data_IF_976607333199
#
_entry.id   IF_976607333199
#
_cell.length_a   1.000
_cell.length_b   1.000
_cell.length_c   1.000
_cell.angle_alpha   90.00
_cell.angle_beta   90.00
_cell.angle_gamma   90.00
#
_symmetry.space_group_name_H-M   'P 1'
#
loop_
_entity.id
_entity.type
_entity.pdbx_description
1 polymer ?
#
# COMPACT_ATOMS: atom_id res chain seq x y z
N UNK A 1 -38.19 3.80 -26.07
CA UNK A 1 -39.02 3.43 -24.63
C UNK A 1 -37.45 1.97 -24.52
N UNK A 2 -37.42 0.91 -24.95
CA UNK A 2 -36.85 -0.11 -24.07
C UNK A 2 -35.26 -0.17 -23.73
N UNK A 3 -34.72 1.04 -23.88
CA UNK A 3 -33.21 1.54 -23.91
C UNK A 3 -33.61 2.57 -22.76
N UNK A 4 -34.46 2.86 -21.75
CA UNK A 4 -34.57 3.38 -20.79
C UNK A 4 -34.99 2.41 -19.90
N UNK A 5 -35.74 1.62 -19.67
CA UNK A 5 -35.80 0.60 -18.97
C UNK A 5 -34.75 0.10 -18.41
N UNK A 6 -33.85 -0.59 -19.60
CA UNK A 6 -32.67 -1.07 -19.26
C UNK A 6 -31.64 -0.45 -18.80
N UNK A 7 -31.59 0.88 -18.66
CA UNK A 7 -30.75 1.88 -17.74
C UNK A 7 -31.61 1.78 -16.33
N UNK A 8 -32.48 1.74 -16.32
CA UNK A 8 -33.53 2.26 -14.84
C UNK A 8 -32.82 0.73 -14.10
N UNK A 9 -32.91 -0.38 -14.89
CA UNK A 9 -32.35 -1.21 -14.33
C UNK A 9 -31.33 -1.44 -13.50
N UNK A 10 -30.02 -0.74 -14.58
CA UNK A 10 -28.93 -0.95 -14.08
C UNK A 10 -28.61 -0.07 -13.32
N UNK A 11 -29.51 0.98 -12.75
CA UNK A 11 -29.17 1.54 -11.79
C UNK A 11 -29.37 1.51 -10.25
N UNK A 12 -30.46 0.60 -10.21
CA UNK A 12 -31.31 -0.17 -9.30
C UNK A 12 -30.31 -1.33 -8.95
N UNK A 13 -29.78 -1.66 -10.07
CA UNK A 13 -28.71 -2.85 -9.71
C UNK A 13 -27.35 -2.61 -8.71
N UNK A 14 -27.29 -1.52 -9.38
CA UNK A 14 -26.04 -0.59 -8.57
C UNK A 14 -26.16 -0.26 -7.28
N UNK A 15 -27.48 0.39 -7.25
CA UNK A 15 -27.55 1.21 -5.63
C UNK A 15 -27.71 -0.08 -5.03
N UNK A 16 -28.76 -1.26 -5.41
CA UNK A 16 -28.50 -2.32 -4.40
C UNK A 16 -27.17 -3.00 -4.04
N UNK A 17 -26.64 -2.95 -4.90
CA UNK A 17 -25.13 -2.96 -4.54
C UNK A 17 -24.27 -2.33 -4.04
N UNK A 18 -24.40 -1.16 -4.04
CA UNK A 18 -23.68 -0.12 -3.43
C UNK A 18 -24.55 0.16 -1.60
N UNK A 19 -25.52 0.28 -1.42
CA UNK A 19 -26.08 -0.51 0.15
C UNK A 19 -25.56 -2.03 0.56
N UNK A 20 -25.54 -2.70 -0.41
CA UNK A 20 -24.88 -4.15 0.64
C UNK A 20 -23.49 -4.18 0.95
N UNK A 21 -22.88 -3.32 -0.21
CA UNK A 21 -20.89 -3.24 0.35
C UNK A 21 -21.25 -1.98 1.49
N UNK A 22 -21.98 -1.17 1.63
CA UNK A 22 -22.05 -0.24 3.08
C UNK A 22 -22.21 -0.99 4.21
N UNK A 23 -23.50 -1.86 4.31
CA UNK A 23 -23.57 -2.79 5.16
C UNK A 23 -22.53 -3.62 5.16
N UNK A 24 -21.92 -4.19 4.80
CA UNK A 24 -21.04 -5.10 4.58
C UNK A 24 -19.40 -4.42 5.52
N UNK A 25 -19.31 -2.86 4.75
CA UNK A 25 -18.25 -2.27 5.30
C UNK A 25 -18.44 -1.85 7.04
N UNK A 26 -19.89 -1.38 7.28
CA UNK A 26 -19.97 -1.16 8.97
C UNK A 26 -20.28 -2.24 9.79
N UNK A 27 -19.88 -3.44 8.64
CA UNK A 27 -19.81 -4.71 9.88
C UNK A 27 -18.31 -5.07 9.39
N UNK A 28 -17.77 -4.21 9.37
CA UNK A 28 -15.92 -4.95 9.59
C UNK A 28 -15.90 -5.62 8.35
N UNK A 29 -16.12 -5.63 6.92
CA UNK A 29 -15.47 -6.42 6.57
C UNK A 29 -14.92 -5.87 5.35
N UNK A 30 -13.99 -6.12 5.25
CA UNK A 30 -12.26 -5.89 4.46
C UNK A 30 -12.59 -6.12 2.71
N UNK A 31 -13.04 -5.86 1.85
CA UNK A 31 -12.93 -6.30 0.72
C UNK A 31 -12.25 -5.74 0.23
N UNK A 32 -10.99 -5.31 0.39
CA UNK A 32 -10.23 -5.25 -0.19
C UNK A 32 -9.22 -5.96 -0.16
N UNK A 33 -8.23 -6.28 -1.81
CA UNK A 33 -7.05 -7.17 -1.10
C UNK A 33 -5.97 -7.58 -0.38
N UNK A 34 -6.33 -8.93 0.67
CA UNK A 34 -5.24 -9.00 1.40
C UNK A 34 -4.20 -8.62 1.65
N UNK A 35 -3.81 -7.96 2.18
CA UNK A 35 -2.22 -7.68 2.76
C UNK A 35 -1.44 -8.54 2.63
N UNK A 36 -0.69 -9.29 2.23
CA UNK A 36 0.48 -10.27 1.43
C UNK A 36 1.65 -9.48 2.12
N UNK A 37 2.05 -8.49 2.28
CA UNK A 37 2.85 -7.92 2.99
C UNK A 37 3.24 -7.90 4.73
N UNK A 38 4.20 -8.95 4.89
CA UNK A 38 4.62 -8.91 6.57
C UNK A 38 4.91 -7.97 6.76
N UNK A 39 4.33 -7.93 8.10
CA UNK A 39 4.84 -6.30 8.97
C UNK A 39 6.52 -6.77 9.12
N UNK A 40 6.97 -7.80 10.07
CA UNK A 40 7.76 -8.23 10.18
C UNK A 40 9.17 -7.99 9.86
N UNK A 41 8.78 -8.14 7.93
CA UNK A 41 9.72 -8.20 7.08
C UNK A 41 9.63 -5.78 7.02
N UNK A 42 8.99 -5.93 7.35
CA UNK A 42 8.90 -4.13 7.05
C UNK A 42 9.17 -3.34 8.21
N UNK A 43 9.02 -3.87 9.41
CA UNK A 43 9.90 -4.04 10.52
C UNK A 43 11.44 -3.80 10.40
N UNK A 44 11.81 -5.29 9.88
CA UNK A 44 13.31 -5.47 9.24
C UNK A 44 13.84 -3.95 8.65
N UNK A 45 12.98 -4.22 7.78
CA UNK A 45 13.36 -3.13 6.57
C UNK A 45 13.76 -2.04 7.22
N UNK A 46 12.75 -1.39 7.97
CA UNK A 46 12.58 -0.10 8.48
C UNK A 46 14.10 0.42 9.72
N UNK A 47 14.33 -1.27 10.87
CA UNK A 47 15.55 -1.26 11.16
C UNK A 47 16.80 -1.32 10.22
N UNK A 48 16.81 -1.68 9.26
CA UNK A 48 18.10 -1.89 7.94
C UNK A 48 18.19 -0.53 7.50
N UNK A 49 17.01 0.40 7.67
CA UNK A 49 17.29 2.07 6.76
C UNK A 49 17.73 2.71 7.75
N UNK A 50 17.31 2.60 9.23
CA UNK A 50 17.77 3.45 10.28
C UNK A 50 19.43 3.25 10.53
N UNK A 51 20.01 2.25 10.22
CA UNK A 51 21.42 1.90 10.40
C UNK A 51 22.27 2.09 8.52
N UNK A 52 21.70 3.01 8.04
CA UNK A 52 21.80 3.59 6.57
C UNK A 52 22.29 2.23 5.72
N UNK A 53 22.02 1.19 5.50
CA UNK A 53 21.82 0.24 4.50
C UNK A 53 21.50 1.01 2.96
N UNK A 54 21.60 0.58 1.94
CA UNK A 54 21.23 0.96 0.39
C UNK A 54 19.98 0.10 -0.18
N UNK A 55 18.82 1.12 -0.77
CA UNK A 55 17.67 -0.12 -0.49
C UNK A 55 18.14 -1.26 -1.47
N UNK A 56 19.47 -1.48 -2.36
CA UNK A 56 19.81 -2.74 -3.15
C UNK A 56 19.68 -3.82 -1.91
N UNK A 57 20.82 -3.53 -0.38
CA UNK A 57 21.11 -4.29 0.33
C UNK A 57 19.69 -5.01 1.32
N UNK A 58 18.79 -4.27 1.27
CA UNK A 58 17.71 -4.26 1.93
C UNK A 58 16.73 -4.78 1.17
N UNK A 59 16.61 -4.56 -0.30
CA UNK A 59 16.22 -5.67 -0.60
C UNK A 59 16.16 -6.65 -0.78
N UNK A 60 17.81 -7.25 -0.85
CA UNK A 60 18.40 -8.44 -0.57
C UNK A 60 18.09 -9.58 0.38
N UNK A 61 18.28 -8.18 1.30
CA UNK A 61 18.38 -8.99 2.94
C UNK A 61 16.77 -9.22 3.20
N UNK A 62 15.72 -8.42 2.80
CA UNK A 62 14.42 -8.57 3.40
C UNK A 62 13.12 -9.33 2.07
N UNK A 63 13.73 -9.73 0.78
CA UNK A 63 13.21 -9.95 -0.48
C UNK A 63 12.18 -9.44 -0.81
N UNK A 64 11.81 -8.42 -0.10
CA UNK A 64 10.79 -7.48 -0.75
C UNK A 64 11.14 -6.38 -1.56
N UNK A 65 10.02 -6.03 -2.72
CA UNK A 65 10.47 -5.39 -4.07
C UNK A 65 10.72 -3.95 -3.62
N UNK A 66 11.54 -3.30 -4.40
CA UNK A 66 11.74 -1.40 -4.23
C UNK A 66 10.68 -1.03 -4.29
N UNK A 67 9.89 -1.43 -4.93
CA UNK A 67 8.22 -0.57 -4.61
C UNK A 67 7.63 -0.39 -3.53
N UNK A 68 7.97 -1.58 -3.00
CA UNK A 68 7.02 -1.94 -1.72
C UNK A 68 8.04 -0.93 -0.77
N UNK A 69 9.32 -1.09 -0.90
CA UNK A 69 10.05 -0.85 0.55
C UNK A 69 9.69 0.66 -0.03
N UNK A 70 9.88 1.73 -1.14
CA UNK A 70 9.60 3.00 -0.93
C UNK A 70 8.05 3.57 -0.88
N UNK A 71 7.10 2.67 -1.12
CA UNK A 71 5.55 2.76 -0.88
C UNK A 71 5.41 2.64 0.89
N UNK A 72 6.36 2.19 1.46
CA UNK A 72 5.69 1.82 3.08
C UNK A 72 7.10 2.48 3.90
N UNK A 73 8.33 2.53 3.57
CA UNK A 73 9.17 3.66 4.75
C UNK A 73 8.92 4.50 4.27
N UNK A 74 9.29 5.35 5.21
CA UNK A 74 9.23 7.06 5.58
C UNK A 74 10.45 7.45 4.77
N UNK A 75 10.40 8.86 3.86
CA UNK A 75 11.68 9.18 3.19
C UNK A 75 12.48 9.62 4.33
N UNK A 76 14.06 9.26 3.57
CA UNK A 76 14.78 9.37 4.77
C UNK A 76 15.21 11.39 4.85
N UNK A 77 15.24 11.52 5.78
CA UNK A 77 15.06 13.30 5.82
C UNK A 77 16.55 13.23 5.20
N UNK A 78 16.88 14.43 4.67
CA UNK A 78 17.94 14.72 3.91
C UNK A 78 18.77 15.22 4.60
N UNK A 79 18.87 15.64 5.75
CA UNK A 79 19.80 15.58 6.76
C UNK A 79 20.67 14.96 7.07
N UNK A 80 20.42 13.38 6.52
CA UNK A 80 21.50 11.87 6.74
C UNK A 80 22.40 11.66 5.70
N UNK A 81 21.65 12.39 4.11
CA UNK A 81 22.38 12.23 3.29
C UNK A 81 23.72 13.09 2.96
N UNK A 82 23.61 14.29 3.76
CA UNK A 82 24.91 15.58 3.77
C UNK A 82 25.94 15.04 4.34
N UNK A 83 26.07 14.08 5.27
CA UNK A 83 26.89 13.57 5.73
C UNK A 83 27.44 12.55 5.31
N UNK A 84 27.48 12.01 4.04
CA UNK A 84 28.20 11.06 3.59
C UNK A 84 29.11 11.19 2.46
N UNK A 85 28.94 12.91 2.00
CA UNK A 85 29.40 13.49 0.85
C UNK A 85 30.86 14.10 0.96
N UNK A 86 31.37 13.97 2.12
CA UNK A 86 32.59 14.09 2.85
C UNK A 86 33.79 13.36 2.87
N UNK A 87 34.48 12.93 2.09
CA UNK A 87 35.60 12.73 1.73
C UNK A 87 36.24 13.08 0.69
N UNK A 88 37.91 12.67 0.21
CA UNK A 88 38.37 13.56 -1.43
C UNK A 88 38.16 12.88 -2.31
#
# INVERSE_FOLDING_TARGET
MLALFGEMERTYAAERASHARAVASANGRRTRRPSVIDADKLEHAALLRDKGFSMKEITAKTGLKRTTLYRHLPPRSPAADLATTSAP
#
